data_IF_591941449795
#
_entry.id   IF_591941449795
#
_cell.length_a   1.000
_cell.length_b   1.000
_cell.length_c   1.000
_cell.angle_alpha   90.00
_cell.angle_beta   90.00
_cell.angle_gamma   90.00
#
_symmetry.space_group_name_H-M   'P 1'
#
loop_
_entity.id
_entity.type
_entity.pdbx_description
1 polymer ?
#
# COMPACT_ATOMS: atom_id res chain seq x y z
N UNK A 1 10.89 5.17 34.05
CA UNK A 1 10.42 4.80 33.24
C UNK A 1 9.58 4.08 32.49
N UNK A 2 8.53 3.28 32.10
CA UNK A 2 7.57 4.08 31.66
C UNK A 2 6.43 3.42 31.99
N UNK A 3 4.71 4.34 32.61
CA UNK A 3 3.88 3.81 32.98
C UNK A 3 3.40 2.93 31.33
N UNK A 4 3.35 2.00 31.09
CA UNK A 4 2.94 1.09 29.58
C UNK A 4 0.95 1.51 29.72
N UNK A 5 0.65 3.04 29.62
CA UNK A 5 -0.91 3.21 29.17
C UNK A 5 -1.59 2.09 28.41
N UNK A 6 -2.08 1.35 28.94
CA UNK A 6 -3.22 0.09 28.52
C UNK A 6 -4.19 1.28 28.17
N UNK A 7 -3.71 1.96 26.30
CA UNK A 7 -4.53 2.30 25.28
C UNK A 7 -6.22 1.08 25.32
N UNK A 8 -7.19 1.68 25.49
CA UNK A 8 -8.61 0.93 25.27
C UNK A 8 -8.14 0.59 23.70
N UNK A 9 -8.92 -1.00 23.65
CA UNK A 9 -9.22 -1.15 22.16
C UNK A 9 -9.49 -0.14 21.40
N UNK A 10 -10.48 0.58 21.34
CA UNK A 10 -10.64 1.48 20.36
C UNK A 10 -9.87 2.86 19.89
N UNK A 11 -8.71 2.85 21.34
CA UNK A 11 -7.82 4.06 20.74
C UNK A 11 -6.47 3.32 19.45
N UNK A 12 -6.60 1.98 20.26
CA UNK A 12 -5.34 1.03 19.65
C UNK A 12 -5.80 0.88 18.01
N UNK A 13 -6.84 0.56 17.59
CA UNK A 13 -7.79 0.97 16.25
C UNK A 13 -7.58 2.14 15.44
N UNK A 14 -8.06 3.02 16.45
CA UNK A 14 -7.80 4.50 15.70
C UNK A 14 -6.24 4.51 15.25
N UNK A 15 -5.14 4.54 16.44
CA UNK A 15 -4.07 4.68 15.51
C UNK A 15 -3.61 3.64 14.72
N UNK A 16 -4.27 2.63 14.48
CA UNK A 16 -3.90 2.22 13.02
C UNK A 16 -4.36 2.17 12.22
N UNK A 17 -5.61 3.03 11.73
CA UNK A 17 -6.47 3.20 11.02
C UNK A 17 -5.89 4.82 10.32
N UNK A 18 -6.10 5.35 11.55
CA UNK A 18 -4.66 6.50 11.15
C UNK A 18 -3.63 6.23 10.66
N UNK A 19 -2.78 5.62 11.17
CA UNK A 19 -1.95 5.36 10.13
C UNK A 19 -1.58 4.71 8.30
N UNK A 20 -2.73 3.58 7.99
CA UNK A 20 -3.07 3.44 6.97
C UNK A 20 -3.44 4.22 6.29
N UNK A 21 -4.56 5.45 6.96
CA UNK A 21 -5.10 6.36 6.13
C UNK A 21 -3.77 7.12 5.47
N UNK A 22 -2.81 7.85 6.37
CA UNK A 22 -1.77 8.62 6.08
C UNK A 22 -1.23 7.65 4.77
N UNK A 23 -0.84 6.38 5.30
CA UNK A 23 -0.25 5.77 4.44
C UNK A 23 -0.99 5.24 2.53
N UNK A 24 -1.85 5.25 3.41
CA UNK A 24 -3.10 4.88 1.60
C UNK A 24 -2.93 6.66 0.82
N UNK A 25 -2.71 7.24 0.97
CA UNK A 25 -2.69 8.86 0.59
C UNK A 25 -1.23 8.75 0.08
N UNK A 26 -0.09 8.78 1.16
CA UNK A 26 1.06 8.31 0.24
C UNK A 26 1.49 7.15 -0.77
N UNK A 27 0.79 6.08 -0.57
CA UNK A 27 0.56 5.33 -1.42
C UNK A 27 -0.12 5.78 -3.04
N UNK A 28 -1.19 6.74 -2.68
CA UNK A 28 -1.58 7.30 -4.32
C UNK A 28 -1.15 7.79 -4.70
N UNK A 29 -0.57 8.60 -4.05
CA UNK A 29 0.69 9.41 -4.70
C UNK A 29 1.57 9.14 -5.52
N UNK A 30 2.20 7.57 -4.62
CA UNK A 30 3.55 7.17 -5.21
C UNK A 30 3.17 6.42 -6.73
N UNK A 31 2.36 5.66 -6.31
CA UNK A 31 1.17 5.16 -8.34
C UNK A 31 1.38 6.00 -9.26
N UNK A 32 0.43 7.29 -8.61
CA UNK A 32 0.18 7.96 -9.76
C UNK A 32 1.59 8.58 -10.09
N UNK A 33 2.66 8.74 -9.34
CA UNK A 33 3.84 9.17 -9.96
C UNK A 33 4.49 8.05 -10.49
N UNK A 34 4.21 6.85 -10.41
CA UNK A 34 5.19 5.45 -11.06
C UNK A 34 4.07 5.41 -12.78
N UNK A 35 3.18 5.58 -12.43
CA UNK A 35 2.19 5.61 -13.97
C UNK A 35 2.65 6.73 -14.92
N UNK A 36 2.66 7.81 -14.36
CA UNK A 36 3.35 8.76 -15.15
C UNK A 36 4.73 8.94 -15.77
N UNK A 37 5.91 8.27 -14.59
CA UNK A 37 6.87 7.69 -15.31
C UNK A 37 6.94 6.90 -16.69
N UNK A 38 5.89 5.32 -16.14
CA UNK A 38 6.03 4.45 -17.49
C UNK A 38 5.57 5.26 -18.87
N UNK A 39 4.71 6.34 -18.62
CA UNK A 39 4.43 6.88 -19.61
C UNK A 39 5.10 8.05 -20.01
N UNK A 40 5.92 8.62 -19.49
CA UNK A 40 7.18 9.48 -19.90
C UNK A 40 8.40 8.69 -20.66
N UNK A 41 8.33 7.33 -19.67
CA UNK A 41 9.43 6.86 -20.57
C UNK A 41 9.91 6.06 -22.12
N UNK A 42 8.01 6.31 -22.73
CA UNK A 42 7.56 6.26 -23.93
C UNK A 42 7.98 4.75 -24.42
N UNK A 43 7.46 3.70 -23.45
CA UNK A 43 8.01 2.20 -23.59
C UNK A 43 6.86 1.94 -24.87
N UNK A 44 7.07 0.65 -25.61
CA UNK A 44 6.42 -0.04 -26.32
C UNK A 44 5.08 -0.06 -25.87
N UNK A 45 5.14 -0.79 -24.36
CA UNK A 45 3.89 -1.52 -23.90
C UNK A 45 3.58 -0.53 -22.39
N UNK A 46 3.08 0.53 -22.60
CA UNK A 46 3.03 1.49 -21.62
C UNK A 46 2.18 0.72 -20.18
N UNK A 47 1.00 -0.17 -20.37
CA UNK A 47 0.80 -0.60 -19.54
C UNK A 47 1.65 -1.78 -18.77
N UNK A 48 2.40 -2.58 -19.20
CA UNK A 48 3.18 -3.45 -18.94
C UNK A 48 4.57 -2.95 -17.88
N UNK A 49 5.37 -2.14 -18.84
CA UNK A 49 5.38 -1.00 -17.87
C UNK A 49 5.16 -0.77 -16.33
N UNK A 50 4.04 0.16 -16.53
CA UNK A 50 3.77 0.87 -15.57
C UNK A 50 3.10 -0.51 -14.82
N UNK A 51 2.75 -1.32 -14.94
CA UNK A 51 2.47 -2.65 -14.09
C UNK A 51 3.89 -3.08 -13.43
N UNK A 52 5.04 -3.24 -13.77
CA UNK A 52 6.17 -3.67 -13.65
C UNK A 52 6.40 -2.75 -12.43
N UNK A 53 6.50 -1.23 -12.98
CA UNK A 53 7.12 -0.73 -11.69
C UNK A 53 6.17 -0.62 -10.14
N UNK A 54 4.49 -0.18 -10.52
CA UNK A 54 3.60 -0.65 -9.33
C UNK A 54 4.04 -2.08 -8.76
N UNK A 55 3.77 -2.51 -9.09
CA UNK A 55 4.38 -4.58 -8.40
C UNK A 55 5.77 -3.99 -7.73
N UNK A 56 6.88 -3.95 -8.76
CA UNK A 56 7.99 -3.09 -7.70
C UNK A 56 7.77 -2.86 -6.52
N UNK A 57 6.78 -1.04 -6.24
CA UNK A 57 6.85 -0.82 -5.49
C UNK A 57 5.70 -1.41 -4.36
N UNK A 58 5.03 -2.15 -4.87
CA UNK A 58 3.72 -3.03 -4.20
C UNK A 58 4.95 -4.01 -3.06
N UNK A 59 6.07 -4.18 -3.61
CA UNK A 59 6.90 -5.10 -2.66
C UNK A 59 7.94 -4.17 -1.14
N UNK A 60 8.14 -2.84 -2.29
CA UNK A 60 8.55 -1.96 -0.92
C UNK A 60 7.32 -2.17 0.40
N UNK A 61 6.11 -1.15 -0.67
CA UNK A 61 5.25 -1.11 0.66
C UNK A 61 4.88 -1.85 1.59
N UNK A 62 4.79 -3.56 0.97
CA UNK A 62 4.71 -4.60 1.73
C UNK A 62 5.69 -4.62 2.85
N UNK A 63 6.89 -4.49 2.89
CA UNK A 63 8.33 -4.64 3.91
C UNK A 63 7.84 -3.08 4.66
N UNK A 64 7.38 -2.20 4.08
CA UNK A 64 6.85 -1.24 4.96
C UNK A 64 5.99 -1.27 6.07
N UNK A 65 4.60 -1.68 5.55
CA UNK A 65 3.58 -2.28 6.40
C UNK A 65 3.66 -3.08 7.17
N UNK A 66 4.68 -3.86 6.42
CA UNK A 66 4.96 -5.40 7.85
C UNK A 66 6.03 -4.61 9.29
N UNK A 67 6.75 -3.46 8.82
CA UNK A 67 7.73 -3.04 9.43
C UNK A 67 6.60 -2.19 10.70
N UNK A 68 5.93 -1.14 10.37
CA UNK A 68 5.41 -0.63 11.25
C UNK A 68 3.93 -1.16 11.44
N UNK A 69 3.24 -1.81 10.84
CA UNK A 69 1.86 -3.04 11.63
C UNK A 69 2.42 -3.83 12.02
N UNK A 70 2.80 -4.34 13.35
CA UNK A 70 3.19 -5.49 13.40
C UNK A 70 1.94 -6.52 14.08
N UNK A 71 0.52 -5.81 13.75
CA UNK A 71 -0.49 -6.35 14.54
C UNK A 71 -1.10 -6.94 12.95
N UNK A 72 -1.29 -6.41 12.46
CA UNK A 72 -2.35 -6.59 11.42
C UNK A 72 -2.29 -5.92 9.88
N UNK A 73 -0.49 -6.85 9.73
CA UNK A 73 -0.22 -6.01 8.06
C UNK A 73 -0.96 -6.50 6.98
N UNK A 74 -1.97 -7.55 6.92
CA UNK A 74 -2.54 -7.66 5.85
C UNK A 74 -3.99 -7.34 5.42
N UNK A 75 -4.50 -7.17 6.73
CA UNK A 75 -5.84 -6.26 6.55
C UNK A 75 -5.03 -4.38 6.31
N UNK A 76 -4.27 -4.16 7.13
CA UNK A 76 -3.74 -3.05 7.11
C UNK A 76 -3.32 -2.93 4.95
N UNK A 77 -2.60 -3.79 4.60
CA UNK A 77 -2.54 -3.74 3.21
C UNK A 77 -3.57 -3.86 2.26
N UNK A 78 -4.98 -4.71 3.13
CA UNK A 78 -6.58 -3.67 1.83
C UNK A 78 -6.79 -2.79 2.24
N UNK A 79 -6.69 -2.31 3.25
CA UNK A 79 -7.42 -0.87 3.64
C UNK A 79 -6.04 -0.10 2.88
N UNK A 80 -5.17 -0.18 2.60
CA UNK A 80 -3.83 1.06 2.17
C UNK A 80 -4.71 0.68 0.65
N UNK A 81 -4.70 -0.50 -0.07
CA UNK A 81 -4.94 -0.48 -1.37
C UNK A 81 -6.37 0.27 -2.49
N UNK A 82 -7.49 -0.24 -1.07
CA UNK A 82 -8.58 0.36 -1.52
C UNK A 82 -8.57 2.04 -1.15
N UNK A 83 -8.36 2.62 -0.03
CA UNK A 83 -7.83 4.17 0.25
C UNK A 83 -7.79 4.65 -0.51
N UNK A 84 -6.06 3.94 -0.96
CA UNK A 84 -5.37 4.94 -1.67
C UNK A 84 -5.93 4.86 -3.52
N UNK A 85 -6.13 3.36 -3.86
CA UNK A 85 -6.44 3.64 -5.27
C UNK A 85 -7.65 3.80 -5.36
N UNK A 86 -9.29 3.84 -4.10
CA UNK A 86 -10.38 4.59 -4.61
C UNK A 86 -10.79 5.80 -4.28
N UNK A 87 -10.66 5.11 -2.68
CA UNK A 87 -11.28 6.74 -1.90
C UNK A 87 -10.15 7.93 -2.29
N UNK A 88 -8.96 7.93 -1.90
CA UNK A 88 -8.52 9.04 -2.67
C UNK A 88 -8.47 9.70 -3.66
N UNK A 89 -8.27 8.88 -4.71
CA UNK A 89 -8.38 9.89 -5.91
C UNK A 89 -10.02 10.14 -6.45
N UNK A 90 -11.08 9.30 -6.05
CA UNK A 90 -12.57 9.52 -6.48
C UNK A 90 -12.80 10.78 -5.36
N UNK A 91 -11.98 11.55 -4.23
CA UNK A 91 -12.26 12.85 -3.38
C UNK A 91 -11.47 13.63 -3.43
N UNK A 92 -10.50 13.37 -4.22
CA UNK A 92 -9.23 14.84 -4.61
C UNK A 92 -9.70 14.96 -6.03
N UNK A 93 -9.65 14.46 -6.90
CA UNK A 93 -9.95 14.67 -8.32
C UNK A 93 -11.61 14.62 -9.16
N UNK A 94 -11.92 13.41 -8.69
CA UNK A 94 -13.27 12.53 -9.09
C UNK A 94 -13.09 11.22 -9.61
N UNK A 95 -14.11 10.10 -10.40
CA UNK A 95 -14.35 8.80 -10.49
C UNK A 95 -13.02 8.92 -12.17
N UNK A 96 -12.88 9.79 -12.81
CA UNK A 96 -12.16 9.67 -13.98
C UNK A 96 -10.30 9.56 -13.52
N UNK A 97 -10.18 9.92 -12.14
CA UNK A 97 -8.85 9.47 -12.12
C UNK A 97 -8.33 8.05 -11.64
N UNK A 98 -9.30 7.01 -11.91
CA UNK A 98 -9.15 6.18 -11.55
C UNK A 98 -8.04 5.17 -12.42
N UNK A 99 -7.46 4.79 -11.77
CA UNK A 99 -6.09 3.70 -13.04
C UNK A 99 -7.35 2.62 -13.92
N UNK A 100 -6.56 2.48 -14.69
CA UNK A 100 -6.95 1.58 -15.92
C UNK A 100 -7.62 0.21 -15.04
N UNK A 101 -9.14 -0.49 -15.38
CA UNK A 101 -9.36 -1.82 -14.39
C UNK A 101 -7.82 -2.83 -14.26
N UNK A 102 -7.46 -3.30 -15.43
CA UNK A 102 -6.21 -4.22 -15.30
C UNK A 102 -5.08 -3.87 -14.20
N UNK A 103 -4.66 -2.33 -14.38
CA UNK A 103 -3.27 -1.94 -13.19
C UNK A 103 -4.35 -1.69 -12.27
N UNK A 104 -5.46 -1.73 -11.47
CA UNK A 104 -5.88 -1.49 -10.20
C UNK A 104 -6.33 -3.11 -9.72
N UNK A 105 -6.67 -3.89 -10.80
CA UNK A 105 -6.91 -5.48 -10.05
C UNK A 105 -5.26 -5.66 -9.69
N UNK A 106 -4.44 -5.28 -10.77
CA UNK A 106 -3.05 -6.43 -10.43
C UNK A 106 -2.39 -5.40 -9.12
N UNK A 107 -2.25 -4.35 -8.94
CA UNK A 107 -1.71 -3.29 -7.46
C UNK A 107 -2.97 -4.26 -6.43
N UNK A 108 -4.25 -4.02 -6.18
CA UNK A 108 -5.30 -4.61 -5.65
C UNK A 108 -4.47 -5.91 -5.09
N UNK A 109 -4.78 -6.79 -5.73
CA UNK A 109 -4.11 -8.27 -5.26
C UNK A 109 -2.80 -8.41 -4.97
N UNK A 110 -1.81 -7.48 -5.67
CA UNK A 110 -0.65 -7.90 -5.47
C UNK A 110 -0.01 -7.65 -3.86
N UNK A 111 -0.25 -6.18 -3.48
CA UNK A 111 -0.02 -5.51 -2.54
C UNK A 111 -0.56 -6.75 -0.87
N UNK A 112 -2.00 -7.45 -0.51
CA UNK A 112 -1.90 -7.71 0.18
C UNK A 112 -0.70 -9.30 0.02
N UNK A 113 -0.89 -10.08 -1.06
CA UNK A 113 0.09 -11.20 -1.58
C UNK A 113 1.81 -10.98 -1.07
N UNK A 114 2.16 -9.29 -1.66
CA UNK A 114 3.69 -9.25 -1.37
C UNK A 114 3.44 -8.93 0.44
N UNK A 115 2.52 -8.33 0.81
CA UNK A 115 2.32 -8.25 2.72
C UNK A 115 2.55 -9.79 3.21
N UNK A 116 1.68 -10.37 2.53
CA UNK A 116 1.77 -11.87 3.30
C UNK A 116 3.20 -12.66 3.15
N UNK A 117 3.69 -12.40 2.16
CA UNK A 117 5.11 -13.47 1.37
C UNK A 117 6.19 -12.19 2.24
N UNK A 118 6.26 -11.02 2.78
CA UNK A 118 7.45 -10.38 3.35
C UNK A 118 6.85 -11.02 4.68
N UNK A 119 5.84 -11.19 5.63
CA UNK A 119 5.70 -11.30 6.62
C UNK A 119 6.98 -12.80 7.08
N UNK A 120 5.94 -14.06 5.77
CA UNK A 120 6.75 -14.96 6.32
C UNK A 120 8.28 -15.06 6.09
N UNK A 121 8.92 -14.26 5.10
CA UNK A 121 10.45 -14.11 4.93
C UNK A 121 10.66 -13.30 6.79
N UNK A 122 10.49 -12.25 6.74
CA UNK A 122 10.65 -11.71 8.31
C UNK A 122 10.23 -12.82 9.40
N UNK A 123 9.57 -13.63 9.74
CA UNK A 123 9.48 -14.95 10.30
C UNK A 123 11.03 -15.33 10.34
N UNK A 124 10.95 -16.09 8.96
CA UNK A 124 12.15 -16.94 8.70
C UNK A 124 13.90 -16.16 8.79
N UNK A 125 13.92 -15.08 8.85
CA UNK A 125 15.33 -13.98 9.31
C UNK A 125 15.40 -14.01 10.52
N UNK A 126 16.85 -14.87 11.28
CA UNK A 126 17.14 -14.16 12.39
C UNK A 126 16.81 -12.96 12.88
N UNK A 127 16.42 -12.54 13.92
CA UNK A 127 16.71 -11.34 14.44
C UNK A 127 18.00 -11.32 14.99
N UNK A 128 18.91 -10.99 14.49
CA UNK A 128 20.15 -10.04 15.05
C UNK A 128 19.95 -9.17 15.91
#
# INVERSE_FOLDING_TARGET
MSQQNQLSTTQRVLKHVLLWTVFGYCYHSAINLLVKMAIDSQPEQVLVTAMAYCLGFNVLSAHLISKYDRHWPEIAAIYIGIFGLLVVPVILVGPQALLSRPLLAGILISLPVFTFAMRFIKRKLPKN
#
